data_IF_164054278124
#
_entry.id   IF_164054278124
#
_cell.length_a   1.000
_cell.length_b   1.000
_cell.length_c   1.000
_cell.angle_alpha   90.00
_cell.angle_beta   90.00
_cell.angle_gamma   90.00
#
_symmetry.space_group_name_H-M   'P 1'
#
loop_
_entity.id
_entity.type
_entity.pdbx_description
1 polymer ?
#
# COMPACT_ATOMS: atom_id res chain seq x y z
N UNK A 1 -24.77 -19.48 -10.37
CA UNK A 1 -23.56 -20.08 -8.71
C UNK A 1 -23.10 -18.84 -8.17
N UNK A 2 -23.14 -19.00 -6.76
CA UNK A 2 -22.18 -18.13 -6.32
C UNK A 2 -21.10 -18.29 -6.37
N UNK A 3 -20.36 -16.88 -6.55
CA UNK A 3 -19.08 -16.84 -6.76
C UNK A 3 -18.33 -17.20 -5.28
N UNK A 4 -17.28 -17.82 -4.71
CA UNK A 4 -16.98 -18.01 -3.81
C UNK A 4 -15.62 -17.62 -3.86
N UNK A 5 -15.49 -17.07 -3.05
CA UNK A 5 -13.75 -16.17 -2.58
C UNK A 5 -13.11 -17.63 -2.70
N UNK A 6 -11.37 -17.47 -3.71
CA UNK A 6 -10.75 -18.45 -3.30
C UNK A 6 -9.56 -18.69 -2.29
N UNK A 7 -9.62 -17.36 -1.49
CA UNK A 7 -8.86 -17.14 -0.29
C UNK A 7 -9.59 -17.29 0.80
N UNK A 8 -10.55 -17.39 0.84
CA UNK A 8 -11.97 -17.59 2.40
C UNK A 8 -12.67 -17.99 2.39
N UNK A 9 -13.30 -18.75 0.85
CA UNK A 9 -13.70 -19.83 0.67
C UNK A 9 -15.15 -19.25 1.25
N UNK A 10 -15.52 -17.90 1.62
CA UNK A 10 -16.64 -17.19 1.89
C UNK A 10 -17.85 -17.35 0.38
N UNK A 11 -18.69 -16.67 0.68
CA UNK A 11 -19.52 -16.23 -0.69
C UNK A 11 -19.22 -14.37 -0.73
N UNK A 12 -19.05 -14.18 -1.72
CA UNK A 12 -18.47 -12.87 -2.24
C UNK A 12 -19.42 -11.69 -1.29
N UNK A 13 -20.58 -11.65 -0.65
CA UNK A 13 -21.61 -11.03 -0.03
C UNK A 13 -20.63 -11.05 0.89
N UNK A 14 -20.01 -12.14 1.85
CA UNK A 14 -19.27 -11.81 2.89
C UNK A 14 -18.18 -11.98 2.81
N UNK A 15 -17.33 -12.14 1.44
CA UNK A 15 -15.83 -11.29 1.52
C UNK A 15 -15.11 -10.60 1.71
N UNK A 16 -14.47 -10.45 2.95
CA UNK A 16 -13.49 -9.51 3.24
C UNK A 16 -12.19 -9.46 2.81
N UNK A 17 -11.95 -10.54 2.20
CA UNK A 17 -10.34 -10.69 2.21
C UNK A 17 -9.94 -9.10 1.42
N UNK A 18 -10.64 -8.58 0.07
CA UNK A 18 -9.81 -7.47 0.17
C UNK A 18 -9.55 -6.18 1.01
N UNK A 19 -10.47 -5.50 1.83
CA UNK A 19 -10.29 -4.96 2.63
C UNK A 19 -9.57 -5.71 4.15
N UNK A 20 -9.19 -6.07 4.01
CA UNK A 20 -8.04 -6.73 4.76
C UNK A 20 -6.45 -6.90 4.80
N UNK A 21 -6.32 -7.12 3.20
CA UNK A 21 -5.04 -6.39 2.73
C UNK A 21 -4.64 -4.82 2.49
N UNK A 22 -5.85 -4.41 2.60
CA UNK A 22 -5.33 -2.85 2.41
C UNK A 22 -5.37 -2.04 3.93
N UNK A 23 -6.42 -2.80 4.84
CA UNK A 23 -5.65 -2.24 6.50
C UNK A 23 -4.60 -2.48 6.81
N UNK A 24 -3.92 -3.87 6.54
CA UNK A 24 -2.36 -4.23 6.54
C UNK A 24 -1.21 -3.05 6.11
N UNK A 25 -1.58 -2.30 5.08
CA UNK A 25 -0.57 -1.38 4.51
C UNK A 25 -0.48 -0.27 5.80
N UNK A 26 0.71 0.11 6.11
CA UNK A 26 1.19 1.16 6.99
C UNK A 26 1.64 2.12 6.58
N UNK A 27 1.49 3.14 5.92
CA UNK A 27 2.50 4.37 5.20
C UNK A 27 3.04 5.65 6.79
N UNK A 28 4.38 5.46 6.35
CA UNK A 28 5.15 6.17 7.18
C UNK A 28 5.55 7.29 6.45
N UNK A 29 5.14 8.62 6.81
CA UNK A 29 6.24 9.79 6.18
C UNK A 29 6.59 10.87 7.40
N UNK A 30 8.09 11.03 6.72
CA UNK A 30 8.94 11.83 7.66
C UNK A 30 9.41 12.61 7.03
N UNK A 31 10.30 13.93 7.61
CA UNK A 31 11.01 14.74 7.24
C UNK A 31 12.34 14.70 8.14
N UNK A 32 13.36 14.27 7.04
CA UNK A 32 14.64 14.03 7.50
C UNK A 32 15.55 15.01 6.49
N UNK A 33 16.71 15.48 7.38
CA UNK A 33 17.80 16.32 7.24
C UNK A 33 18.43 15.38 6.64
N UNK A 34 19.20 15.89 5.11
CA UNK A 34 20.00 14.88 4.21
C UNK A 34 21.19 16.45 4.03
N UNK A 35 21.91 15.26 3.88
CA UNK A 35 23.97 16.04 3.40
C UNK A 35 23.05 17.73 3.13
N UNK A 36 24.10 18.64 3.45
CA UNK A 36 23.93 19.80 3.33
C UNK A 36 22.63 20.62 3.67
N UNK A 37 22.49 19.97 4.93
CA UNK A 37 21.07 20.48 5.73
C UNK A 37 20.17 20.35 4.82
N UNK A 38 19.98 20.03 4.05
CA UNK A 38 19.00 19.96 2.73
C UNK A 38 17.36 19.34 3.37
N UNK A 39 16.21 19.52 3.03
CA UNK A 39 15.43 18.94 3.62
C UNK A 39 14.73 17.72 2.88
N UNK A 40 14.21 16.76 3.16
CA UNK A 40 14.17 15.87 2.64
C UNK A 40 12.70 14.94 3.55
N UNK A 41 11.43 14.53 1.75
CA UNK A 41 10.52 13.94 3.01
C UNK A 41 11.10 12.46 2.69
N UNK A 42 10.53 11.73 2.78
CA UNK A 42 10.55 10.09 3.26
C UNK A 42 9.58 9.31 3.46
N UNK A 43 9.08 8.82 2.48
CA UNK A 43 7.70 7.84 2.69
C UNK A 43 8.23 7.06 2.82
N UNK A 44 7.94 5.70 3.72
CA UNK A 44 7.88 4.70 3.61
C UNK A 44 6.77 3.50 3.64
N UNK A 45 6.46 2.00 3.63
CA UNK A 45 5.15 1.35 3.59
C UNK A 45 4.76 1.35 2.50
N UNK A 46 5.32 1.63 1.06
CA UNK A 46 4.45 1.43 0.19
C UNK A 46 4.81 0.46 -0.47
N UNK A 47 3.52 -0.77 -0.82
CA UNK A 47 4.49 -2.02 -1.09
C UNK A 47 4.57 -1.88 -2.63
N UNK A 48 5.83 -2.67 -2.91
CA UNK A 48 6.50 -2.05 -4.67
C UNK A 48 5.72 -3.32 -5.20
N UNK A 49 4.51 -4.19 -5.18
CA UNK A 49 4.06 -5.21 -5.84
C UNK A 49 2.47 -4.96 -6.35
N UNK A 50 2.36 -3.41 -5.72
CA UNK A 50 0.54 -3.27 -5.41
C UNK A 50 1.00 -1.59 -6.47
N UNK A 51 2.05 -0.61 -5.75
CA UNK A 51 2.20 0.30 -6.85
C UNK A 51 3.97 0.56 -6.92
N UNK A 52 3.28 0.96 -8.40
CA UNK A 52 4.66 1.18 -9.09
C UNK A 52 5.40 2.35 -8.29
N UNK A 53 6.41 2.24 -7.58
CA UNK A 53 6.80 3.19 -6.97
C UNK A 53 7.67 4.32 -8.15
N UNK A 54 8.09 3.39 -9.01
CA UNK A 54 9.00 4.50 -10.17
C UNK A 54 7.90 5.42 -10.96
N UNK A 55 6.69 5.28 -11.24
CA UNK A 55 5.59 6.05 -11.78
C UNK A 55 5.36 6.75 -10.72
N UNK A 56 4.56 6.51 -9.29
CA UNK A 56 4.49 7.47 -8.27
C UNK A 56 5.82 8.83 -7.95
N UNK A 57 6.59 7.80 -8.14
CA UNK A 57 8.05 9.16 -7.51
C UNK A 57 8.11 10.15 -9.10
N UNK A 58 7.72 9.74 -10.06
CA UNK A 58 7.64 10.70 -11.64
C UNK A 58 6.82 11.78 -11.68
N UNK A 59 4.97 11.41 -11.11
CA UNK A 59 4.18 12.25 -10.67
C UNK A 59 4.44 13.21 -9.61
N UNK A 60 5.23 12.90 -8.61
CA UNK A 60 5.35 14.21 -7.63
C UNK A 60 6.38 14.63 -7.78
#
# INVERSE_FOLDING_TARGET
MAVICNTCGLPDDLCACGDLDKDSTHIIIRLETRRFRKKGTMIEGLDPKINNLGNVAREL
#
